data_IF_115060297322
#
_entry.id   IF_115060297322
#
_cell.length_a   1.000
_cell.length_b   1.000
_cell.length_c   1.000
_cell.angle_alpha   90.00
_cell.angle_beta   90.00
_cell.angle_gamma   90.00
#
_symmetry.space_group_name_H-M   'P 1'
#
loop_
_entity.id
_entity.type
_entity.pdbx_description
1 polymer ?
#
# COMPACT_ATOMS: atom_id res chain seq x y z
N UNK A 1 -12.36 16.96 -14.39
CA UNK A 1 -12.19 15.94 -13.46
C UNK A 1 -12.06 14.72 -13.94
N UNK A 2 -10.92 13.69 -13.68
CA UNK A 2 -10.97 12.43 -13.73
C UNK A 2 -11.59 11.60 -12.82
N UNK A 3 -12.50 10.77 -12.19
CA UNK A 3 -12.97 10.65 -11.20
C UNK A 3 -12.70 9.35 -10.65
N UNK A 4 -12.09 8.79 -11.67
CA UNK A 4 -11.20 7.62 -11.64
C UNK A 4 -9.55 7.59 -10.73
N UNK A 5 -9.10 8.82 -10.64
CA UNK A 5 -7.67 9.11 -10.35
C UNK A 5 -7.72 9.52 -8.39
N UNK A 6 -9.15 9.39 -7.67
CA UNK A 6 -8.99 10.14 -6.56
C UNK A 6 -9.53 8.65 -5.97
N UNK A 7 -9.89 8.24 -4.83
CA UNK A 7 -11.16 7.70 -3.80
C UNK A 7 -11.22 8.25 -3.21
N UNK A 8 -12.12 8.21 -1.77
CA UNK A 8 -12.80 8.36 -0.29
C UNK A 8 -12.46 7.60 0.26
N UNK A 9 -11.65 7.54 1.39
CA UNK A 9 -11.60 6.61 2.22
C UNK A 9 -12.78 6.77 3.69
N UNK A 10 -13.54 6.26 3.95
CA UNK A 10 -14.81 6.44 4.81
C UNK A 10 -14.59 5.49 6.15
N UNK A 11 -14.81 5.86 7.37
CA UNK A 11 -15.04 4.45 8.37
C UNK A 11 -16.58 4.83 8.47
N UNK A 12 -17.02 3.61 8.28
CA UNK A 12 -18.32 2.97 8.37
C UNK A 12 -19.04 2.73 10.22
N UNK A 13 -17.74 2.31 10.55
CA UNK A 13 -18.05 2.07 11.96
C UNK A 13 -18.24 3.30 13.11
N UNK A 14 -17.24 4.45 12.36
CA UNK A 14 -17.59 5.27 13.12
C UNK A 14 -17.92 6.68 12.17
N UNK A 15 -18.97 5.95 11.38
CA UNK A 15 -19.49 7.37 10.73
C UNK A 15 -18.49 8.52 10.18
N UNK A 16 -17.07 8.20 9.79
CA UNK A 16 -16.52 9.77 9.88
C UNK A 16 -15.77 9.38 8.11
N UNK A 17 -15.37 10.52 7.75
CA UNK A 17 -14.93 10.94 6.83
C UNK A 17 -12.75 10.37 6.82
N UNK A 18 -12.23 9.70 6.52
CA UNK A 18 -10.76 9.67 6.99
C UNK A 18 -10.08 10.77 6.01
N UNK A 19 -10.07 10.40 4.93
CA UNK A 19 -9.09 11.03 3.68
C UNK A 19 -9.66 10.56 2.14
N UNK A 20 -8.88 11.38 1.44
CA UNK A 20 -8.70 11.19 0.27
C UNK A 20 -7.60 10.51 -0.49
N UNK A 21 -7.40 9.92 -1.19
CA UNK A 21 -5.95 8.68 -1.36
C UNK A 21 -5.83 8.84 -3.47
N UNK A 22 -4.95 8.90 -4.19
CA UNK A 22 -4.53 8.68 -5.30
C UNK A 22 -4.52 7.53 -5.82
N UNK A 23 -5.49 6.95 -6.53
CA UNK A 23 -5.12 5.47 -6.76
C UNK A 23 -3.63 5.66 -7.72
N UNK A 24 -2.68 5.07 -7.11
CA UNK A 24 -1.15 4.62 -7.93
C UNK A 24 -1.41 3.04 -8.19
N UNK A 25 -0.92 2.59 -9.73
CA UNK A 25 -1.53 0.93 -9.91
C UNK A 25 0.05 0.86 -8.98
N UNK A 26 -0.81 -0.67 -8.53
CA UNK A 26 0.27 -1.23 -7.65
C UNK A 26 1.29 -1.65 -8.06
N UNK A 27 2.83 -1.62 -7.98
CA UNK A 27 3.57 -2.32 -7.90
C UNK A 27 3.53 -4.06 -7.93
N UNK A 28 2.81 -4.48 -9.00
CA UNK A 28 2.81 -6.01 -8.54
C UNK A 28 4.43 -6.74 -8.70
N UNK A 29 4.40 -7.55 -7.39
CA UNK A 29 5.48 -8.25 -7.26
C UNK A 29 5.37 -9.05 -8.66
N UNK A 30 6.34 -9.56 -9.28
CA UNK A 30 6.35 -10.23 -10.38
C UNK A 30 5.88 -11.87 -9.57
N UNK A 31 4.68 -12.52 -10.19
CA UNK A 31 4.55 -13.94 -9.47
C UNK A 31 5.50 -14.85 -9.61
N UNK A 32 6.19 -15.30 -8.39
CA UNK A 32 7.05 -16.10 -8.32
C UNK A 32 8.30 -15.53 -7.23
N UNK A 33 8.22 -14.15 -7.08
CA UNK A 33 8.82 -13.94 -6.11
C UNK A 33 8.61 -14.03 -4.53
N UNK A 34 8.12 -14.87 -4.05
CA UNK A 34 8.64 -15.38 -2.37
C UNK A 34 9.68 -14.72 -2.33
N UNK A 35 9.84 -13.20 -1.37
CA UNK A 35 10.71 -12.82 -0.68
C UNK A 35 11.51 -13.49 0.81
N UNK A 36 11.55 -14.77 0.38
CA UNK A 36 12.66 -15.82 0.80
C UNK A 36 14.09 -15.22 1.41
N UNK A 37 13.99 -13.83 1.77
CA UNK A 37 15.84 -13.77 2.36
C UNK A 37 15.40 -13.37 4.00
N UNK A 38 15.22 -14.25 4.67
CA UNK A 38 16.00 -13.82 6.10
C UNK A 38 17.49 -14.19 5.68
N UNK A 39 17.90 -12.73 6.02
CA UNK A 39 19.21 -11.93 6.56
C UNK A 39 19.12 -11.25 7.73
N UNK A 40 19.27 -11.51 9.04
CA UNK A 40 20.02 -12.22 9.89
C UNK A 40 21.35 -11.46 9.96
N UNK A 41 21.52 -10.37 10.70
CA UNK A 41 22.68 -9.83 11.11
C UNK A 41 23.89 -10.20 10.39
N UNK A 42 24.53 -8.80 10.49
CA UNK A 42 25.87 -8.62 10.51
C UNK A 42 26.02 -7.10 10.93
N UNK A 43 26.35 -7.15 12.26
CA UNK A 43 27.18 -6.14 13.24
C UNK A 43 28.35 -6.21 12.85
N UNK A 44 28.64 -4.52 12.78
CA UNK A 44 30.73 -4.09 12.40
C UNK A 44 31.05 -4.41 11.29
N UNK A 45 31.47 -3.10 10.61
CA UNK A 45 32.75 -1.83 11.48
C UNK A 45 32.16 -0.69 10.70
#
# INVERSE_FOLDING_TARGET
MNKNRYRIIFSHARGMFIAVAEIVKSKTKQAGQSQGMMEIDSVTS
#
